data_IF_413601829446
#
_entry.id   IF_413601829446
#
_cell.length_a   1.000
_cell.length_b   1.000
_cell.length_c   1.000
_cell.angle_alpha   90.00
_cell.angle_beta   90.00
_cell.angle_gamma   90.00
#
_symmetry.space_group_name_H-M   'P 1'
#
loop_
_entity.id
_entity.type
_entity.pdbx_description
1 polymer ?
#
# COMPACT_ATOMS: atom_id res chain seq x y z
N UNK A 1 -24.09 -21.50 18.57
CA UNK A 1 -22.73 -20.90 18.31
C UNK A 1 -21.54 -21.15 17.14
N UNK A 2 -21.44 -20.68 16.11
CA UNK A 2 -20.67 -21.73 14.70
C UNK A 2 -19.15 -21.30 15.13
N UNK A 3 -18.62 -22.56 16.10
CA UNK A 3 -17.66 -21.84 17.02
C UNK A 3 -16.64 -22.00 15.31
N UNK A 4 -16.73 -22.13 14.61
CA UNK A 4 -15.19 -21.90 13.19
C UNK A 4 -15.40 -20.76 13.13
N UNK A 5 -16.66 -19.61 12.92
CA UNK A 5 -16.13 -18.15 12.92
C UNK A 5 -16.13 -17.76 13.67
N UNK A 6 -15.67 -18.32 15.08
CA UNK A 6 -15.07 -17.34 16.13
C UNK A 6 -13.85 -17.25 15.92
N UNK A 7 -13.21 -15.42 15.37
CA UNK A 7 -11.56 -15.45 15.18
C UNK A 7 -11.27 -14.48 15.07
N UNK A 8 -10.06 -14.57 16.00
CA UNK A 8 -9.04 -13.00 16.36
C UNK A 8 -7.61 -13.61 16.27
N UNK A 9 -6.80 -12.72 15.61
CA UNK A 9 -5.61 -13.21 15.76
C UNK A 9 -4.71 -11.97 16.17
N UNK A 10 -4.07 -12.02 17.40
CA UNK A 10 -3.51 -11.25 17.63
C UNK A 10 -1.86 -10.25 17.10
N UNK A 11 -1.69 -10.68 16.21
CA UNK A 11 -0.25 -10.02 15.39
C UNK A 11 -0.94 -9.99 14.06
N UNK A 12 -2.22 -9.05 13.51
CA UNK A 12 -2.98 -8.77 12.90
C UNK A 12 -3.60 -7.94 12.55
N UNK A 13 -4.40 -7.47 11.63
CA UNK A 13 -5.49 -5.98 11.48
C UNK A 13 -6.42 -6.34 13.03
N UNK A 14 -6.75 -7.47 13.39
CA UNK A 14 -7.37 -7.96 14.64
C UNK A 14 -6.58 -7.14 16.04
N UNK A 15 -5.77 -6.89 16.28
CA UNK A 15 -5.08 -6.10 17.45
C UNK A 15 -3.82 -5.14 16.88
N UNK A 16 -4.25 -3.83 17.26
CA UNK A 16 -3.20 -3.03 17.05
C UNK A 16 -3.36 -1.99 17.89
N UNK A 17 -1.70 -1.38 17.97
CA UNK A 17 -1.43 0.14 18.79
C UNK A 17 -1.96 1.39 18.17
N UNK A 18 -3.41 1.17 19.36
CA UNK A 18 -4.41 2.60 19.06
C UNK A 18 -3.61 3.94 19.46
N UNK A 19 -2.56 4.18 20.36
CA UNK A 19 -2.00 5.25 21.12
C UNK A 19 -1.26 4.43 21.75
N UNK A 20 -0.29 5.84 22.96
CA UNK A 20 0.76 5.40 23.74
C UNK A 20 0.01 4.40 24.88
N UNK A 21 -1.09 4.29 25.26
CA UNK A 21 -1.76 3.84 26.05
C UNK A 21 -2.88 3.01 26.09
N UNK A 22 -3.32 2.70 24.38
CA UNK A 22 -4.37 1.80 23.94
C UNK A 22 -4.12 1.00 23.08
N UNK A 23 -4.50 -0.34 23.17
CA UNK A 23 -4.56 -1.30 22.00
C UNK A 23 -5.70 -1.26 21.78
N UNK A 24 -6.36 -1.65 20.09
CA UNK A 24 -7.53 -2.18 20.36
C UNK A 24 -7.48 -3.57 20.11
N UNK A 25 -8.44 -4.17 19.92
CA UNK A 25 -8.75 -5.32 19.49
C UNK A 25 -10.29 -5.57 18.62
N UNK A 26 -10.07 -6.61 17.87
CA UNK A 26 -11.21 -6.53 16.62
C UNK A 26 -11.37 -8.19 17.02
N UNK A 27 -12.77 -9.03 16.92
CA UNK A 27 -13.27 -10.31 16.94
C UNK A 27 -14.39 -10.22 16.18
N UNK A 28 -14.83 -11.46 15.13
CA UNK A 28 -15.65 -12.01 13.98
C UNK A 28 -16.13 -12.49 14.46
N UNK A 29 -17.76 -12.86 14.12
CA UNK A 29 -18.83 -14.03 14.32
C UNK A 29 -18.93 -14.50 13.59
N UNK A 30 -20.16 -15.53 13.39
CA UNK A 30 -20.95 -15.36 12.36
C UNK A 30 -22.24 -14.60 12.62
N UNK A 31 -22.69 -14.08 11.37
CA UNK A 31 -24.06 -13.27 11.69
C UNK A 31 -25.17 -13.49 12.81
N UNK A 32 -25.25 -12.52 13.41
CA UNK A 32 -26.51 -12.95 14.24
C UNK A 32 -26.45 -14.19 15.17
N UNK A 33 -25.17 -14.68 15.50
CA UNK A 33 -25.17 -15.66 16.35
C UNK A 33 -24.79 -15.75 17.84
N UNK A 34 -24.08 -14.32 17.92
CA UNK A 34 -23.47 -13.81 19.12
C UNK A 34 -24.01 -12.75 19.97
N UNK A 35 -24.45 -13.06 20.94
CA UNK A 35 -25.31 -11.88 21.68
C UNK A 35 -24.50 -11.18 22.56
N UNK A 36 -23.26 -11.09 23.24
CA UNK A 36 -22.20 -10.66 23.82
C UNK A 36 -21.23 -11.16 23.60
N UNK A 37 -19.91 -9.95 23.71
CA UNK A 37 -18.73 -10.57 24.07
C UNK A 37 -17.90 -9.78 24.64
N UNK A 38 -17.40 -9.89 25.89
CA UNK A 38 -16.49 -9.74 27.07
C UNK A 38 -14.84 -9.83 27.03
N UNK A 39 -14.04 -8.72 26.79
CA UNK A 39 -12.73 -9.30 26.84
C UNK A 39 -12.21 -8.99 28.10
N UNK A 40 -11.17 -9.58 28.45
CA UNK A 40 -10.62 -10.24 29.89
C UNK A 40 -9.33 -9.91 29.55
N UNK A 41 -8.76 -8.96 30.56
CA UNK A 41 -7.14 -8.47 29.69
C UNK A 41 -6.35 -7.64 31.64
N UNK A 42 -5.59 -8.12 31.33
CA UNK A 42 -3.91 -7.97 32.68
C UNK A 42 -2.61 -7.54 32.01
N UNK A 43 -2.18 -6.70 32.81
CA UNK A 43 -0.76 -6.46 32.28
C UNK A 43 0.13 -8.15 31.90
N UNK A 44 0.82 -8.17 31.47
CA UNK A 44 1.78 -9.87 30.78
C UNK A 44 2.14 -10.22 32.46
N UNK A 45 2.99 -9.55 33.60
CA UNK A 45 3.28 -9.82 34.72
C UNK A 45 2.69 -9.91 35.99
N UNK A 46 0.61 -9.53 35.81
CA UNK A 46 0.02 -9.71 36.45
C UNK A 46 -0.87 -11.29 36.82
N UNK A 47 -1.08 -11.90 37.71
CA UNK A 47 -1.88 -12.87 37.54
C UNK A 47 -2.72 -12.70 37.18
N UNK A 48 -3.70 -13.73 36.24
CA UNK A 48 -4.95 -13.92 35.21
C UNK A 48 -6.34 -13.38 36.30
N UNK A 49 -5.84 -13.59 37.61
CA UNK A 49 -6.92 -13.31 38.67
C UNK A 49 -7.25 -11.77 38.86
N UNK A 50 -6.53 -10.97 38.77
CA UNK A 50 -6.82 -9.71 38.79
C UNK A 50 -7.07 -9.14 36.96
N UNK A 51 -7.54 -9.29 36.25
CA UNK A 51 -8.30 -8.95 34.78
C UNK A 51 -9.37 -8.37 35.12
N UNK A 52 -9.29 -7.18 34.69
CA UNK A 52 -9.66 -6.11 33.92
C UNK A 52 -10.83 -6.57 32.77
N UNK A 53 -12.20 -6.24 32.74
CA UNK A 53 -13.36 -6.76 31.67
C UNK A 53 -13.85 -5.48 31.12
N UNK A 54 -14.33 -5.60 29.68
CA UNK A 54 -14.84 -4.70 29.36
C UNK A 54 -15.22 -5.27 27.84
N UNK A 55 -16.88 -4.57 27.55
CA UNK A 55 -17.76 -4.91 26.74
C UNK A 55 -17.17 -4.90 25.35
N UNK A 56 -17.07 -5.82 24.46
CA UNK A 56 -17.36 -5.13 23.19
C UNK A 56 -18.27 -4.54 21.87
N UNK A 57 -18.24 -3.97 21.30
CA UNK A 57 -19.13 -3.29 20.61
C UNK A 57 -19.33 -3.59 19.21
N UNK A 58 -21.32 -4.29 19.00
CA UNK A 58 -21.02 -4.54 17.17
C UNK A 58 -21.08 -3.48 16.72
N UNK A 59 -19.49 -3.42 15.35
CA UNK A 59 -19.70 -1.86 14.99
C UNK A 59 -19.38 -2.42 13.17
N UNK A 60 -20.16 -3.55 13.34
CA UNK A 60 -20.45 -3.95 11.54
C UNK A 60 -20.75 -5.42 11.47
N UNK A 61 -21.97 -5.47 10.50
CA UNK A 61 -22.82 -6.18 9.75
C UNK A 61 -22.46 -6.61 8.66
N UNK A 62 -21.83 -7.93 8.29
CA UNK A 62 -21.54 -8.08 6.78
C UNK A 62 -22.58 -8.96 6.40
N UNK A 63 -22.01 -9.61 5.23
CA UNK A 63 -23.07 -10.64 4.78
C UNK A 63 -23.49 -11.40 5.60
N UNK A 64 -22.08 -12.52 6.10
CA UNK A 64 -22.29 -13.87 6.56
C UNK A 64 -21.33 -13.60 8.05
N UNK A 65 -20.82 -12.32 8.61
CA UNK A 65 -20.31 -12.19 9.84
C UNK A 65 -20.48 -10.53 10.29
N UNK A 66 -20.35 -10.62 11.91
CA UNK A 66 -20.66 -9.69 12.81
C UNK A 66 -19.11 -9.26 13.02
N UNK A 67 -19.00 -7.77 13.12
CA UNK A 67 -17.78 -7.13 13.42
C UNK A 67 -18.12 -6.95 14.79
N UNK A 68 -16.95 -6.92 15.57
CA UNK A 68 -16.68 -6.60 17.26
C UNK A 68 -15.14 -5.95 17.57
N UNK A 69 -15.33 -5.03 18.63
CA UNK A 69 -14.20 -3.57 18.60
C UNK A 69 -14.07 -4.12 19.90
N UNK A 70 -13.06 -3.43 20.83
CA UNK A 70 -13.09 -2.68 22.50
C UNK A 70 -11.20 -2.15 22.00
N UNK A 71 -11.86 -1.22 22.93
CA UNK A 71 -10.25 -0.45 23.45
C UNK A 71 -9.73 -1.14 24.90
N UNK A 72 -8.57 -1.28 25.08
CA UNK A 72 -8.17 -2.18 26.05
C UNK A 72 -7.07 -0.69 26.50
N UNK A 73 -6.62 -0.56 27.85
CA UNK A 73 -6.22 0.38 28.33
C UNK A 73 -4.84 -0.32 28.66
N UNK A 74 -3.68 0.13 28.60
CA UNK A 74 -1.97 -0.77 28.20
C UNK A 74 -1.25 0.25 29.03
N UNK A 75 -1.58 0.76 30.31
CA UNK A 75 -0.27 1.92 30.87
C UNK A 75 1.07 1.65 30.95
N UNK A 76 1.36 0.07 30.60
CA UNK A 76 2.73 -0.12 30.14
C UNK A 76 3.32 -0.92 29.32
N UNK A 77 1.99 -0.59 28.40
CA UNK A 77 2.72 -0.95 26.67
C UNK A 77 2.93 -2.86 26.46
N UNK A 78 2.07 -3.25 27.30
CA UNK A 78 2.07 -4.96 27.07
C UNK A 78 0.55 -5.32 27.87
N UNK A 79 0.37 -6.71 27.32
CA UNK A 79 -1.22 -6.79 27.59
C UNK A 79 -1.20 -8.08 27.39
N UNK A 80 -1.80 -8.84 28.66
CA UNK A 80 -2.63 -10.18 28.00
C UNK A 80 -4.23 -10.04 27.89
N UNK A 81 -4.52 -11.00 26.82
CA UNK A 81 -6.16 -10.66 27.21
C UNK A 81 -7.18 -11.85 26.26
N UNK A 82 -7.81 -12.15 26.76
CA UNK A 82 -8.90 -13.64 26.36
C UNK A 82 -10.18 -12.86 25.99
N UNK A 83 -11.48 -13.82 25.08
CA UNK A 83 -12.20 -13.45 25.13
C UNK A 83 -13.59 -14.44 25.87
N UNK A 84 -14.24 -13.89 26.35
CA UNK A 84 -15.67 -14.51 26.74
C UNK A 84 -16.65 -14.10 25.95
N UNK A 85 -17.08 -15.54 25.01
CA UNK A 85 -18.12 -15.49 24.03
C UNK A 85 -19.75 -15.90 24.69
N UNK A 86 -20.53 -15.03 24.34
CA UNK A 86 -22.37 -15.52 24.75
C UNK A 86 -22.64 -15.51 23.84
N UNK A 87 -23.15 -17.10 23.11
CA UNK A 87 -24.18 -17.09 22.12
C UNK A 87 -25.71 -17.13 22.13
N UNK A 88 -26.69 -16.56 21.40
CA UNK A 88 -27.73 -16.41 21.18
C UNK A 88 -28.39 -17.70 21.49
N UNK A 89 -27.77 -18.53 21.18
CA UNK A 89 -28.17 -19.91 21.49
C UNK A 89 -28.35 -20.74 23.20
N UNK A 90 -27.51 -19.60 24.24
CA UNK A 90 -27.70 -20.04 25.56
C UNK A 90 -25.55 -20.54 25.73
N UNK A 91 -25.24 -20.48 24.40
CA UNK A 91 -23.48 -21.55 24.60
C UNK A 91 -22.71 -20.08 25.18
N UNK A 92 -21.54 -20.34 25.95
CA UNK A 92 -20.90 -19.77 26.85
C UNK A 92 -19.26 -20.59 26.78
N UNK A 93 -18.18 -19.48 26.16
CA UNK A 93 -16.83 -19.94 25.63
C UNK A 93 -15.97 -19.19 25.79
N UNK A 94 -14.54 -19.43 26.58
CA UNK A 94 -13.50 -18.43 26.21
C UNK A 94 -12.86 -18.99 24.78
N UNK A 95 -12.68 -17.93 24.25
CA UNK A 95 -11.63 -17.82 22.97
C UNK A 95 -10.23 -17.41 23.77
N UNK A 96 -9.28 -17.95 23.25
CA UNK A 96 -8.00 -17.76 23.73
C UNK A 96 -7.07 -18.05 22.30
N UNK A 97 -5.73 -17.73 22.58
CA UNK A 97 -4.59 -18.17 21.87
C UNK A 97 -4.60 -19.87 21.54
N UNK A 98 -4.86 -20.40 22.36
CA UNK A 98 -4.72 -22.15 22.34
C UNK A 98 -6.11 -22.81 21.64
N UNK A 99 -7.38 -21.78 21.76
CA UNK A 99 -7.93 -22.34 21.08
C UNK A 99 -9.99 -21.88 21.88
N UNK A 100 -10.88 -22.11 21.75
CA UNK A 100 -12.00 -22.37 22.67
C UNK A 100 -12.53 -23.38 23.40
N UNK A 101 -12.71 -23.16 24.64
CA UNK A 101 -12.98 -23.63 26.06
C UNK A 101 -14.73 -23.63 26.00
N UNK A 102 -15.04 -24.46 27.00
CA UNK A 102 -16.09 -23.72 28.39
C UNK A 102 -15.91 -23.03 29.00
N UNK A 103 -16.76 -21.96 28.88
CA UNK A 103 -16.74 -20.71 30.25
C UNK A 103 -16.81 -21.48 31.83
N UNK A 104 -15.47 -21.29 32.50
CA UNK A 104 -15.76 -21.44 33.87
C UNK A 104 -14.70 -20.94 34.36
N UNK A 105 -14.65 -20.81 35.58
CA UNK A 105 -13.45 -20.35 36.36
C UNK A 105 -11.78 -20.62 35.85
N UNK A 106 -11.70 -22.13 35.90
CA UNK A 106 -10.53 -22.41 35.48
C UNK A 106 -10.37 -22.05 33.98
N UNK A 107 -10.90 -22.04 33.26
CA UNK A 107 -10.47 -21.86 31.77
C UNK A 107 -10.16 -20.15 31.37
N UNK A 108 -11.05 -19.54 31.89
CA UNK A 108 -10.87 -17.73 32.33
C UNK A 108 -9.63 -17.25 32.76
N UNK A 109 -9.04 -18.26 34.08
CA UNK A 109 -7.55 -18.04 34.72
C UNK A 109 -6.76 -18.48 34.09
N UNK A 110 -6.52 -19.89 33.33
CA UNK A 110 -5.69 -20.08 32.39
C UNK A 110 -4.53 -19.03 32.15
N UNK A 111 -3.87 -18.85 32.04
CA UNK A 111 -2.80 -17.77 32.05
C UNK A 111 -2.14 -18.17 30.55
N UNK A 112 -1.97 -19.47 30.25
CA UNK A 112 -1.16 -19.40 28.73
C UNK A 112 -2.63 -20.14 27.70
N UNK A 113 -3.35 -19.62 28.22
CA UNK A 113 -4.51 -19.84 27.02
C UNK A 113 -4.73 -18.19 26.12
N UNK A 114 -4.14 -17.09 27.27
CA UNK A 114 -4.21 -15.69 26.80
C UNK A 114 -3.54 -15.45 25.46
N UNK A 115 -3.88 -14.52 24.69
CA UNK A 115 -3.76 -14.11 23.72
C UNK A 115 -2.46 -12.70 24.25
N UNK A 116 -1.52 -12.29 23.68
CA UNK A 116 -0.40 -11.56 24.66
C UNK A 116 -0.14 -10.66 23.46
N UNK A 117 0.02 -9.15 23.54
CA UNK A 117 0.45 -8.36 23.02
C UNK A 117 2.41 -8.07 24.04
N UNK A 118 3.33 -8.40 23.54
CA UNK A 118 4.49 -8.10 24.27
C UNK A 118 4.69 -6.56 24.14
N UNK A 119 5.69 -6.37 24.75
CA UNK A 119 6.26 -4.58 25.00
C UNK A 119 6.45 -4.37 23.07
N UNK A 120 5.45 -2.97 23.19
CA UNK A 120 5.59 -2.73 22.26
C UNK A 120 6.04 -1.39 22.57
N UNK A 121 6.75 -0.33 21.69
CA UNK A 121 7.87 0.76 21.57
C UNK A 121 7.04 1.74 20.63
N UNK A 122 7.10 3.10 21.00
CA UNK A 122 6.08 3.94 20.62
C UNK A 122 6.32 4.39 19.26
N UNK A 123 7.90 3.96 18.58
CA UNK A 123 8.29 3.85 17.39
C UNK A 123 7.18 3.12 16.78
N UNK A 124 6.83 2.10 17.11
CA UNK A 124 6.18 0.86 16.32
C UNK A 124 4.98 1.63 16.11
N UNK A 125 4.53 2.50 16.25
CA UNK A 125 2.82 3.19 16.33
C UNK A 125 2.65 3.71 14.51
N UNK A 126 1.70 3.39 14.36
CA UNK A 126 1.60 3.83 12.92
C UNK A 126 1.08 5.65 13.31
N UNK A 127 2.14 6.86 12.63
CA UNK A 127 1.70 7.83 12.62
C UNK A 127 0.88 8.58 11.82
N UNK A 128 0.10 7.90 11.22
CA UNK A 128 -0.94 8.57 10.06
C UNK A 128 -0.66 9.71 10.22
N UNK A 129 -0.43 10.96 9.38
CA UNK A 129 -0.87 11.98 9.56
C UNK A 129 -2.38 12.04 9.85
N UNK A 130 -3.06 13.16 10.43
CA UNK A 130 -4.60 13.23 10.33
C UNK A 130 -5.16 13.80 9.12
N UNK A 131 -4.53 14.31 8.48
CA UNK A 131 -4.71 14.40 6.96
C UNK A 131 -5.34 13.36 6.03
N UNK A 132 -4.69 12.72 5.97
CA UNK A 132 -4.60 11.54 5.07
C UNK A 132 -5.74 10.63 5.55
N UNK A 133 -6.33 10.41 6.59
CA UNK A 133 -8.02 10.00 7.07
C UNK A 133 -8.96 11.01 6.33
N UNK A 134 -8.46 11.83 5.94
CA UNK A 134 -9.93 12.76 5.13
C UNK A 134 -9.45 12.31 3.91
N UNK A 135 -8.53 12.14 3.16
CA UNK A 135 -8.26 12.67 1.83
C UNK A 135 -9.19 11.43 0.90
N UNK A 136 -9.85 12.48 -0.19
CA UNK A 136 -10.31 11.49 -0.95
C UNK A 136 -9.30 11.52 -2.36
N UNK A 137 -8.93 10.64 -2.71
CA UNK A 137 -7.60 10.65 -3.80
C UNK A 137 -8.63 10.74 -5.17
N UNK A 138 -7.70 10.93 -6.27
CA UNK A 138 -8.19 10.70 -7.48
C UNK A 138 -6.86 10.50 -8.36
N UNK A 139 -6.59 9.32 -9.19
CA UNK A 139 -5.57 8.70 -9.86
C UNK A 139 -5.69 9.33 -11.18
N UNK A 140 -4.59 10.33 -11.35
CA UNK A 140 -4.60 10.77 -12.74
C UNK A 140 -3.77 10.00 -13.77
N UNK A 141 -4.11 9.69 -14.87
CA UNK A 141 -2.93 8.82 -15.99
C UNK A 141 -2.78 10.24 -16.43
N UNK A 142 -2.11 10.83 -16.99
CA UNK A 142 -1.73 12.46 -17.65
C UNK A 142 -2.21 12.11 -19.12
N UNK A 143 -1.72 11.07 -19.74
CA UNK A 143 -1.75 11.13 -21.11
C UNK A 143 -3.50 10.78 -21.57
N UNK A 144 -4.30 10.11 -20.59
CA UNK A 144 -5.46 9.34 -20.90
C UNK A 144 -6.24 10.87 -19.94
N UNK A 145 -5.74 12.31 -19.71
CA UNK A 145 -6.80 12.71 -18.30
C UNK A 145 -7.08 13.80 -19.29
N UNK A 146 -6.37 14.62 -19.76
CA UNK A 146 -6.87 16.25 -20.80
C UNK A 146 -5.81 16.96 -21.42
N UNK A 147 -6.09 16.80 -22.78
CA UNK A 147 -5.07 17.44 -23.32
C UNK A 147 -5.17 18.85 -23.64
N UNK A 148 -4.37 20.08 -22.84
CA UNK A 148 -4.53 21.55 -22.53
C UNK A 148 -3.03 21.61 -23.56
N UNK A 149 -1.99 21.29 -23.95
CA UNK A 149 -0.96 21.85 -25.01
C UNK A 149 -0.43 21.08 -25.90
N UNK A 150 -1.66 20.94 -27.26
CA UNK A 150 -1.49 20.12 -28.22
C UNK A 150 0.29 20.58 -29.19
N UNK A 151 0.37 21.14 -28.92
CA UNK A 151 2.09 21.49 -28.92
C UNK A 151 2.94 20.25 -28.73
N UNK A 152 2.84 19.71 -27.43
CA UNK A 152 3.65 18.54 -27.00
C UNK A 152 3.19 17.40 -27.75
N UNK A 153 2.21 17.24 -28.40
CA UNK A 153 1.38 16.04 -28.48
C UNK A 153 2.64 14.86 -29.34
N UNK A 154 2.93 13.82 -28.71
CA UNK A 154 3.42 12.77 -29.38
C UNK A 154 3.00 12.32 -30.84
N UNK A 155 3.86 12.00 -31.66
CA UNK A 155 3.48 11.78 -33.00
C UNK A 155 2.49 10.60 -33.28
N UNK A 156 1.37 10.59 -33.87
CA UNK A 156 -0.17 9.96 -33.89
C UNK A 156 -0.91 10.04 -32.95
N UNK A 157 -0.79 10.85 -31.96
CA UNK A 157 -2.01 11.24 -30.94
C UNK A 157 -3.33 11.38 -31.55
N UNK A 158 -4.30 10.55 -30.74
CA UNK A 158 -5.27 10.60 -31.29
C UNK A 158 -6.20 11.28 -30.55
N UNK A 159 -7.48 12.07 -31.14
CA UNK A 159 -8.62 13.05 -30.57
C UNK A 159 -9.46 11.72 -29.46
N UNK A 160 -9.37 12.33 -28.57
CA UNK A 160 -10.33 11.40 -27.41
C UNK A 160 -11.83 11.20 -28.04
N UNK A 161 -12.12 10.21 -28.26
CA UNK A 161 -13.58 9.97 -28.25
C UNK A 161 -14.10 8.77 -27.29
N UNK A 162 -15.52 9.02 -26.70
CA UNK A 162 -15.73 8.28 -25.86
C UNK A 162 -16.35 6.97 -26.39
N UNK A 163 -16.14 6.96 -27.58
CA UNK A 163 -17.08 5.54 -28.44
C UNK A 163 -15.73 4.30 -28.78
N UNK A 164 -14.55 4.62 -28.78
CA UNK A 164 -13.50 4.06 -28.83
C UNK A 164 -12.61 2.98 -27.86
N UNK A 165 -12.14 2.40 -28.17
CA UNK A 165 -11.63 1.31 -27.51
C UNK A 165 -10.15 1.43 -27.75
N UNK A 166 -10.03 1.93 -26.45
CA UNK A 166 -8.28 2.77 -26.54
C UNK A 166 -7.54 1.18 -26.35
N UNK A 167 -6.71 1.72 -26.86
CA UNK A 167 -5.26 -0.03 -27.13
C UNK A 167 -4.69 0.47 -25.99
N UNK A 168 -3.26 -0.58 -25.67
CA UNK A 168 -2.32 -0.33 -24.63
C UNK A 168 -1.46 0.79 -25.03
N UNK A 169 -0.90 0.70 -26.15
CA UNK A 169 -0.24 1.38 -26.66
C UNK A 169 -0.64 3.07 -27.01
N UNK A 170 -1.99 3.16 -27.41
CA UNK A 170 -2.55 4.71 -27.93
C UNK A 170 -2.23 5.82 -26.99
N UNK A 171 -1.75 7.04 -27.75
CA UNK A 171 -1.75 8.14 -27.42
C UNK A 171 -2.81 9.09 -27.45
N UNK A 172 -3.18 9.74 -26.47
CA UNK A 172 -4.65 11.13 -26.49
C UNK A 172 -4.03 12.27 -26.15
N UNK A 173 -2.51 12.21 -25.94
CA UNK A 173 -1.99 13.75 -26.00
C UNK A 173 -2.06 14.41 -24.18
N UNK A 174 -2.88 13.63 -23.41
CA UNK A 174 -3.01 14.35 -22.07
C UNK A 174 -1.74 14.37 -21.92
N UNK A 175 -1.63 15.95 -21.06
CA UNK A 175 -0.90 16.74 -20.19
C UNK A 175 -0.82 17.25 -18.77
N UNK A 176 0.37 17.42 -18.52
CA UNK A 176 0.39 18.49 -17.02
C UNK A 176 -0.76 19.97 -16.98
N UNK A 177 -0.76 20.44 -18.37
CA UNK A 177 -1.66 21.55 -18.69
C UNK A 177 -3.29 21.68 -18.27
N UNK A 178 -3.66 19.86 -19.34
CA UNK A 178 -5.07 19.29 -19.05
C UNK A 178 -4.99 19.50 -17.41
N UNK A 179 -4.15 18.83 -16.72
CA UNK A 179 -4.21 18.80 -15.52
C UNK A 179 -4.83 19.81 -14.54
N UNK A 180 -3.65 20.87 -15.10
CA UNK A 180 -4.02 22.00 -14.85
C UNK A 180 -5.04 23.03 -14.95
N UNK A 181 -5.68 22.83 -15.87
CA UNK A 181 -6.94 23.57 -16.48
C UNK A 181 -8.27 22.94 -15.78
N UNK A 182 -7.94 21.74 -15.14
CA UNK A 182 -9.38 21.06 -14.44
C UNK A 182 -9.01 20.84 -13.05
N UNK A 183 -7.94 21.34 -12.24
CA UNK A 183 -8.02 21.39 -11.12
C UNK A 183 -9.05 22.17 -10.38
N UNK A 184 -10.27 23.12 -10.73
CA UNK A 184 -11.26 23.39 -10.04
C UNK A 184 -12.37 22.29 -10.59
N UNK A 185 -12.54 21.62 -11.69
CA UNK A 185 -12.99 20.39 -11.49
C UNK A 185 -13.50 19.50 -10.37
N UNK A 186 -12.03 19.02 -10.49
CA UNK A 186 -11.16 17.99 -9.08
C UNK A 186 -11.92 18.62 -7.81
N UNK A 187 -11.55 20.01 -7.66
CA UNK A 187 -12.23 20.58 -6.07
C UNK A 187 -13.81 20.51 -5.66
N UNK A 188 -14.48 20.44 -7.05
CA UNK A 188 -16.13 20.50 -7.37
C UNK A 188 -16.30 18.99 -6.75
N UNK A 189 -15.66 18.19 -7.55
CA UNK A 189 -15.99 17.16 -7.46
C UNK A 189 -15.57 16.27 -6.26
N UNK A 190 -15.20 16.65 -5.43
CA UNK A 190 -14.83 16.91 -3.53
C UNK A 190 -13.62 16.32 -3.55
N UNK A 191 -12.32 16.05 -4.38
CA UNK A 191 -11.34 15.40 -4.16
C UNK A 191 -10.05 16.32 -3.71
N UNK A 192 -9.36 15.97 -2.74
CA UNK A 192 -8.36 16.47 -2.33
C UNK A 192 -7.02 15.98 -1.80
N UNK A 193 -6.74 15.04 -3.10
CA UNK A 193 -5.38 14.33 -3.67
C UNK A 193 -5.76 13.68 -4.27
N UNK A 194 -4.39 14.09 -4.78
CA UNK A 194 -4.67 13.55 -6.42
C UNK A 194 -2.84 12.36 -6.14
N UNK A 195 -3.12 11.66 -6.71
CA UNK A 195 -2.19 10.65 -7.24
C UNK A 195 -1.88 10.61 -8.96
N UNK A 196 -0.64 10.94 -8.93
CA UNK A 196 0.20 10.81 -10.32
C UNK A 196 0.41 9.51 -10.89
N UNK A 197 -0.07 8.55 -11.77
CA UNK A 197 0.95 7.65 -12.83
C UNK A 197 2.03 8.33 -12.92
N UNK A 198 3.06 7.63 -13.50
CA UNK A 198 4.53 8.26 -13.75
C UNK A 198 4.22 9.49 -14.52
N UNK A 199 5.20 10.80 -14.34
CA UNK A 199 5.09 11.92 -14.85
C UNK A 199 6.68 11.83 -15.78
N UNK A 200 7.47 11.26 -15.34
CA UNK A 200 8.82 11.25 -15.41
C UNK A 200 9.22 10.94 -17.58
N UNK A 201 10.23 10.98 -17.59
CA UNK A 201 10.76 10.78 -18.81
C UNK A 201 10.75 9.26 -19.18
N UNK A 202 9.74 8.68 -20.44
CA UNK A 202 10.52 7.45 -20.64
C UNK A 202 9.40 7.29 -22.05
N UNK A 203 9.56 6.40 -22.62
CA UNK A 203 9.40 6.07 -23.96
C UNK A 203 7.75 5.59 -23.83
N UNK A 204 7.03 5.18 -22.83
CA UNK A 204 5.94 4.90 -23.28
C UNK A 204 4.83 5.83 -22.84
N UNK A 205 3.73 5.75 -23.35
CA UNK A 205 2.13 6.52 -22.89
C UNK A 205 2.06 6.40 -21.66
N UNK A 206 2.22 5.49 -20.60
CA UNK A 206 2.18 5.13 -19.25
C UNK A 206 3.22 5.46 -18.32
N UNK A 207 4.34 5.73 -18.84
CA UNK A 207 5.49 6.10 -18.54
C UNK A 207 6.45 5.13 -16.97
N UNK A 208 5.78 4.39 -16.94
CA UNK A 208 6.72 3.34 -15.95
C UNK A 208 7.87 2.68 -16.75
N UNK A 209 8.38 2.53 -17.63
CA UNK A 209 9.69 2.34 -18.29
C UNK A 209 10.03 3.78 -17.95
N UNK A 210 10.44 4.70 -16.74
CA UNK A 210 10.94 5.38 -16.29
C UNK A 210 12.37 5.91 -17.07
N UNK A 211 13.01 6.54 -17.60
CA UNK A 211 14.03 7.01 -18.53
C UNK A 211 15.42 7.45 -17.45
N UNK A 212 14.45 8.45 -17.11
CA UNK A 212 14.94 9.73 -16.30
C UNK A 212 14.54 10.32 -15.05
N UNK A 213 14.35 9.59 -14.01
CA UNK A 213 13.53 10.47 -12.56
C UNK A 213 13.58 11.88 -12.41
N UNK A 214 15.32 12.56 -13.02
CA UNK A 214 14.94 13.73 -12.58
C UNK A 214 14.48 15.39 -13.55
N UNK A 215 13.82 13.97 -14.39
CA UNK A 215 13.08 15.48 -15.71
C UNK A 215 11.86 14.73 -15.81
N UNK A 216 11.00 15.84 -16.20
CA UNK A 216 9.72 15.48 -17.10
C UNK A 216 9.76 15.22 -18.46
N UNK A 217 8.56 14.21 -18.45
CA UNK A 217 8.25 13.70 -19.73
C UNK A 217 7.93 14.93 -20.87
N UNK A 218 8.60 15.40 -21.76
CA UNK A 218 8.58 16.69 -22.70
C UNK A 218 6.78 16.46 -23.33
N UNK A 219 6.42 15.19 -23.40
CA UNK A 219 5.18 14.79 -23.92
C UNK A 219 4.09 15.52 -22.90
N UNK A 220 4.54 15.65 -21.42
CA UNK A 220 3.52 16.21 -20.54
C UNK A 220 3.81 17.76 -20.01
N UNK A 221 4.92 18.56 -20.61
CA UNK A 221 5.34 19.76 -20.03
C UNK A 221 7.07 19.60 -19.94
N UNK A 222 7.13 20.12 -18.80
CA UNK A 222 8.18 20.69 -18.08
C UNK A 222 8.31 20.88 -16.75
N UNK A 223 9.27 20.75 -15.42
CA UNK A 223 9.16 21.10 -14.50
C UNK A 223 8.76 22.42 -14.22
N UNK A 224 8.77 23.49 -14.90
CA UNK A 224 8.55 24.70 -14.60
C UNK A 224 6.53 24.72 -14.22
N UNK A 225 5.75 23.82 -15.37
CA UNK A 225 4.54 23.85 -15.56
C UNK A 225 3.95 22.48 -14.37
N UNK A 226 5.10 21.58 -13.69
CA UNK A 226 5.03 20.55 -13.34
C UNK A 226 4.81 21.25 -11.85
N UNK A 227 5.73 22.11 -11.20
CA UNK A 227 5.95 23.08 -10.15
C UNK A 227 4.67 24.26 -10.27
N UNK A 228 4.09 24.52 -10.98
CA UNK A 228 2.84 25.27 -11.05
C UNK A 228 1.46 24.19 -11.04
N UNK A 229 1.43 23.34 -11.44
CA UNK A 229 0.62 22.43 -10.99
C UNK A 229 0.36 21.86 -9.78
N UNK A 230 1.48 21.51 -8.91
CA UNK A 230 1.57 21.07 -7.72
C UNK A 230 0.93 22.14 -7.00
N UNK A 231 1.84 23.77 -7.45
CA UNK A 231 0.83 25.28 -6.85
C UNK A 231 -0.25 25.40 -6.64
N UNK A 232 -0.51 25.17 -7.90
CA UNK A 232 -1.91 25.67 -7.89
C UNK A 232 -2.81 24.43 -7.23
N UNK A 233 -2.48 23.25 -6.96
CA UNK A 233 -3.19 22.09 -6.31
C UNK A 233 -3.27 22.34 -4.86
N UNK A 234 -2.11 22.79 -4.28
CA UNK A 234 -2.08 22.82 -2.77
C UNK A 234 -3.01 24.48 -3.09
N UNK A 235 -2.97 25.22 -3.23
CA UNK A 235 -3.95 26.61 -3.07
C UNK A 235 -5.49 25.99 -2.86
N UNK A 236 -5.91 24.79 -3.89
CA UNK A 236 -7.12 24.34 -3.59
C UNK A 236 -7.27 23.51 -2.58
N UNK A 237 -6.23 23.17 -1.55
CA UNK A 237 -6.34 21.99 -1.05
C UNK A 237 -6.21 20.65 -0.95
N UNK A 238 -5.64 20.72 -2.46
CA UNK A 238 -5.66 18.86 -3.07
C UNK A 238 -4.25 18.89 -2.95
N UNK A 239 -4.03 17.70 -2.11
CA UNK A 239 -2.51 17.12 -1.86
C UNK A 239 -2.18 16.50 -2.75
N UNK A 240 -0.85 16.59 -3.17
CA UNK A 240 -0.23 15.59 -4.60
C UNK A 240 1.00 14.60 -4.41
N UNK A 241 0.55 13.35 -5.17
CA UNK A 241 1.62 12.41 -4.91
C UNK A 241 1.98 11.63 -5.82
N UNK A 242 3.47 11.54 -5.82
CA UNK A 242 4.11 10.89 -7.64
C UNK A 242 4.10 9.00 -7.10
N UNK A 243 4.25 8.54 -8.14
CA UNK A 243 4.70 7.06 -8.35
C UNK A 243 5.96 7.09 -8.35
N UNK A 244 6.60 6.57 -7.71
CA UNK A 244 7.81 5.79 -7.24
C UNK A 244 8.35 4.79 -8.13
N UNK A 245 8.30 4.42 -9.33
CA UNK A 245 9.08 3.44 -10.00
C UNK A 245 10.56 2.63 -9.30
N UNK A 246 10.32 2.18 -8.07
CA UNK A 246 11.52 1.77 -7.95
C UNK A 246 11.96 0.32 -7.83
N UNK A 247 11.17 -0.24 -8.54
CA UNK A 247 11.13 -1.78 -8.56
C UNK A 247 12.21 -1.88 -9.99
N UNK A 248 12.19 -1.14 -10.91
CA UNK A 248 12.68 -1.07 -12.29
C UNK A 248 13.08 0.33 -12.94
N UNK A 249 13.86 0.05 -14.00
CA UNK A 249 14.26 1.40 -14.76
C UNK A 249 13.49 1.11 -16.16
N UNK A 250 13.60 2.11 -16.94
CA UNK A 250 13.25 1.67 -18.91
C UNK A 250 14.72 0.96 -19.88
N UNK A 251 14.80 0.47 -20.28
CA UNK A 251 15.63 0.14 -20.97
C UNK A 251 16.30 1.59 -21.98
N UNK A 252 15.68 2.41 -21.97
CA UNK A 252 16.63 3.52 -22.82
C UNK A 252 17.04 4.12 -21.29
N UNK A 253 17.04 3.99 -20.26
CA UNK A 253 17.86 4.66 -19.42
C UNK A 253 19.80 4.01 -19.52
N UNK A 254 20.44 5.88 -19.28
CA UNK A 254 21.76 5.44 -19.24
C UNK A 254 22.34 4.13 -18.63
N UNK A 255 21.76 4.32 -17.53
CA UNK A 255 22.67 2.65 -17.00
C UNK A 255 22.43 1.64 -17.35
N UNK A 256 21.28 1.60 -17.54
CA UNK A 256 21.41 -0.06 -18.64
C UNK A 256 21.43 0.05 -20.16
N UNK A 257 21.35 1.04 -20.92
CA UNK A 257 22.57 1.15 -22.08
C UNK A 257 23.99 0.72 -21.98
N UNK A 258 24.28 1.51 -20.70
CA UNK A 258 25.75 0.97 -20.53
C UNK A 258 25.78 -0.32 -20.35
N UNK A 259 24.80 -1.32 -19.81
CA UNK A 259 25.33 -2.27 -18.99
C UNK A 259 24.96 -3.53 -20.94
N UNK A 260 24.28 -2.87 -21.93
CA UNK A 260 23.99 -3.91 -22.80
C UNK A 260 25.29 -3.56 -23.68
N UNK A 261 25.52 -2.60 -23.88
CA UNK A 261 27.43 -2.17 -24.15
C UNK A 261 28.37 -3.00 -23.70
N UNK A 262 28.57 -2.76 -22.47
CA UNK A 262 29.74 -2.76 -22.06
C UNK A 262 29.59 -4.29 -21.51
N UNK A 263 28.82 -5.30 -20.81
CA UNK A 263 28.67 -6.57 -20.62
C UNK A 263 28.49 -6.61 -19.12
N UNK A 264 29.58 -7.37 -18.88
CA UNK A 264 30.08 -7.80 -17.38
C UNK A 264 30.78 -6.67 -16.64
N UNK A 265 31.19 -5.70 -17.73
CA UNK A 265 32.58 -4.51 -17.60
C UNK A 265 31.56 -3.32 -17.11
N UNK A 266 30.60 -3.52 -17.29
CA UNK A 266 29.97 -1.97 -17.09
C UNK A 266 29.41 -1.65 -15.67
N UNK A 267 29.70 -0.66 -15.18
CA UNK A 267 29.60 -0.28 -13.92
C UNK A 267 28.41 -0.24 -13.24
N UNK A 268 27.35 -0.50 -14.02
CA UNK A 268 26.20 -0.58 -13.48
C UNK A 268 25.90 -2.14 -13.47
N UNK A 269 26.37 -3.75 -13.97
CA UNK A 269 26.07 -4.70 -13.91
C UNK A 269 25.23 -4.86 -13.00
N UNK A 270 26.02 -4.80 -11.71
CA UNK A 270 25.41 -5.27 -10.49
C UNK A 270 24.14 -4.17 -9.93
N UNK A 271 23.79 -2.91 -10.70
CA UNK A 271 22.82 -2.56 -10.36
C UNK A 271 21.24 -3.44 -10.65
N UNK A 272 21.47 -4.44 -11.65
CA UNK A 272 20.26 -5.26 -12.02
C UNK A 272 20.57 -6.95 -11.77
N UNK A 273 19.34 -7.47 -12.06
CA UNK A 273 19.53 -8.90 -11.75
C UNK A 273 19.43 -9.42 -12.81
N UNK A 274 21.05 -9.28 -13.23
CA UNK A 274 21.35 -10.95 -14.49
C UNK A 274 21.60 -12.20 -14.03
N UNK A 275 20.78 -12.92 -15.35
CA UNK A 275 21.02 -13.86 -15.04
C UNK A 275 22.22 -14.65 -16.54
N UNK A 276 22.37 -13.44 -17.74
CA UNK A 276 23.09 -14.44 -18.26
C UNK A 276 23.83 -12.94 -19.29
N UNK A 277 25.17 -12.93 -19.72
CA UNK A 277 25.35 -12.44 -21.19
C UNK A 277 25.55 -12.99 -22.29
N UNK A 278 25.24 -12.37 -23.70
CA UNK A 278 24.70 -11.02 -23.93
C UNK A 278 23.16 -10.75 -23.03
N UNK A 279 23.00 -9.59 -22.65
CA UNK A 279 21.88 -9.35 -21.91
C UNK A 279 20.06 -9.32 -23.18
N UNK A 280 20.90 -9.20 -24.64
CA UNK A 280 19.82 -8.74 -25.36
C UNK A 280 20.45 -10.15 -26.42
N UNK A 281 19.86 -10.24 -27.31
CA UNK A 281 18.04 -10.53 -27.39
C UNK A 281 17.27 -11.21 -25.85
N UNK A 282 16.60 -10.50 -25.39
CA UNK A 282 15.29 -10.80 -24.37
C UNK A 282 14.94 -12.26 -24.95
N UNK A 283 14.74 -13.05 -24.26
CA UNK A 283 13.83 -13.75 -24.00
C UNK A 283 13.04 -13.83 -22.94
N UNK A 284 11.70 -14.80 -22.61
CA UNK A 284 10.93 -15.20 -21.58
C UNK A 284 11.53 -16.30 -20.55
N UNK A 285 11.52 -16.57 -19.48
CA UNK A 285 11.85 -17.45 -18.79
C UNK A 285 11.24 -18.48 -19.40
N UNK A 286 11.96 -19.56 -19.63
CA UNK A 286 11.00 -21.02 -19.10
C UNK A 286 11.64 -21.85 -18.21
N UNK A 287 10.93 -23.49 -18.63
CA UNK A 287 11.03 -24.50 -17.41
C UNK A 287 12.79 -24.86 -17.13
N UNK A 288 13.48 -24.59 -18.53
CA UNK A 288 14.72 -24.81 -18.65
C UNK A 288 15.94 -23.83 -19.02
N UNK A 289 15.32 -22.48 -19.38
CA UNK A 289 16.01 -21.64 -18.95
C UNK A 289 15.74 -20.05 -18.51
N UNK A 290 16.25 -20.00 -17.74
CA UNK A 290 16.41 -18.21 -17.03
C UNK A 290 16.36 -17.10 -18.36
N UNK A 291 15.73 -16.11 -17.90
CA UNK A 291 15.93 -15.15 -18.83
C UNK A 291 17.09 -14.36 -18.57
N UNK A 292 17.51 -13.41 -19.46
CA UNK A 292 19.32 -13.01 -19.12
C UNK A 292 19.20 -12.28 -18.35
N UNK A 293 17.80 -11.32 -18.08
CA UNK A 293 17.86 -10.54 -16.88
C UNK A 293 16.58 -10.54 -16.63
N UNK A 294 16.07 -10.04 -14.53
CA UNK A 294 14.58 -10.22 -14.64
C UNK A 294 14.31 -8.85 -15.15
N UNK A 295 13.03 -8.83 -14.96
CA UNK A 295 11.96 -7.69 -15.47
C UNK A 295 10.93 -7.55 -14.61
N UNK A 296 10.18 -6.62 -14.56
CA UNK A 296 8.58 -6.12 -14.31
C UNK A 296 8.02 -7.36 -14.94
N UNK A 297 7.06 -7.86 -14.16
CA UNK A 297 6.07 -8.52 -15.31
C UNK A 297 6.63 -9.16 -16.74
N UNK A 298 7.68 -10.02 -16.66
CA UNK A 298 8.15 -10.41 -17.98
C UNK A 298 8.10 -8.78 -19.08
N UNK A 299 8.07 -7.93 -18.43
CA UNK A 299 8.16 -7.02 -19.78
C UNK A 299 9.88 -6.40 -20.30
N UNK A 300 9.86 -7.17 -21.64
CA UNK A 300 11.69 -6.77 -21.34
C UNK A 300 12.19 -5.60 -21.36
N UNK A 301 10.98 -4.35 -21.57
CA UNK A 301 11.31 -2.88 -21.49
C UNK A 301 11.68 -2.40 -20.24
N UNK A 302 11.54 -3.14 -19.18
CA UNK A 302 11.45 -2.50 -17.75
C UNK A 302 12.86 -4.04 -16.65
N UNK A 303 13.77 -3.55 -17.07
CA UNK A 303 14.83 -4.20 -16.56
C UNK A 303 14.72 -4.15 -14.81
N UNK A 304 14.62 -4.98 -13.75
CA UNK A 304 14.72 -4.97 -12.48
C UNK A 304 15.80 -4.02 -12.06
N UNK A 305 15.81 -3.50 -10.68
CA UNK A 305 16.49 -3.02 -10.19
C UNK A 305 17.03 -3.98 -8.74
N UNK A 306 18.27 -4.01 -8.69
CA UNK A 306 19.10 -4.47 -7.66
C UNK A 306 19.26 -3.98 -6.23
N UNK A 307 18.06 -3.63 -5.07
CA UNK A 307 17.80 -2.70 -4.57
C UNK A 307 18.11 -3.20 -3.36
N UNK A 308 19.13 -4.36 -3.23
CA UNK A 308 20.01 -4.92 -1.93
C UNK A 308 21.57 -4.11 -2.73
N UNK A 309 21.48 -3.50 -3.83
CA UNK A 309 22.99 -2.53 -3.60
C UNK A 309 22.98 -1.58 -3.48
N UNK A 310 23.97 -1.24 -2.53
CA UNK A 310 24.09 0.45 -2.11
C UNK A 310 23.81 1.60 -2.90
N UNK A 311 24.60 1.42 -3.74
CA UNK A 311 24.55 2.53 -5.34
C UNK A 311 23.46 2.72 -5.71
N UNK A 312 22.10 1.64 -5.59
CA UNK A 312 21.04 1.51 -6.16
C UNK A 312 20.13 2.36 -4.47
N UNK A 313 20.32 1.93 -3.63
CA UNK A 313 19.96 2.98 -2.90
C UNK A 313 20.15 4.23 -2.65
N UNK A 314 21.39 4.67 -2.84
CA UNK A 314 21.25 5.92 -2.87
C UNK A 314 21.15 6.60 -4.03
N UNK A 315 20.96 6.24 -5.31
CA UNK A 315 20.25 6.68 -6.41
C UNK A 315 19.13 6.55 -6.16
N UNK A 316 18.26 5.91 -5.57
CA UNK A 316 16.96 6.03 -5.50
C UNK A 316 16.36 7.11 -4.01
N UNK A 317 17.12 7.36 -3.29
CA UNK A 317 17.14 8.16 -2.18
C UNK A 317 17.68 9.56 -2.89
N UNK A 318 18.41 9.54 -3.42
CA UNK A 318 18.58 11.02 -4.01
C UNK A 318 17.13 11.28 -5.27
N UNK A 319 16.64 10.18 -6.10
CA UNK A 319 15.31 10.94 -6.97
C UNK A 319 14.24 11.37 -5.73
N UNK A 320 14.48 10.26 -4.59
CA UNK A 320 12.78 10.94 -3.36
C UNK A 320 13.17 12.09 -3.35
N UNK A 321 14.62 12.55 -2.59
CA UNK A 321 14.38 13.81 -1.95
C UNK A 321 14.43 15.05 -2.91
N UNK A 322 14.79 14.75 -4.27
CA UNK A 322 14.93 16.00 -5.55
C UNK A 322 13.88 16.68 -5.55
#
# INVERSE_FOLDING_TARGET
MQLAALRHRSESEDCFILDENHVRVRFHTAKDDVKEIIVHYVDNYLPTTQTKSTKMEKVGIGAVDDHWVATLEVPFHRIKYTFEVIGNDGSHKIVGDRGIYDFNKKNLEADGSYFRVPYFHLIDMDTTPEWVKKTVWYQIFPERFANGDKSNDPVGTKPWNPQDHPTRDAFYGGDLQGVLDHLDYLKELGINGIYFCPVFKASSNHKYDTVDYLDIDPNFGDKDLFAKVINEAHKRGIKVMLDAVFNHIGVNSMQWQDVVENGPKSRFADWFHINSYPVEPYHKPTKDKLAPYETFAFEKTMPKLNTANPEVQDYLLEIATY
#
